data_IF_614757650016
#
_entry.id   IF_614757650016
#
_cell.length_a   1.000
_cell.length_b   1.000
_cell.length_c   1.000
_cell.angle_alpha   90.00
_cell.angle_beta   90.00
_cell.angle_gamma   90.00
#
_symmetry.space_group_name_H-M   'P 1'
#
loop_
_entity.id
_entity.type
_entity.pdbx_description
1 polymer ?
#
# COMPACT_ATOMS: atom_id res chain seq x y z
N UNK A 1 26.04 -4.72 -28.90
CA UNK A 1 26.96 -6.09 -28.58
C UNK A 1 26.28 -6.37 -26.76
N UNK A 2 25.52 -5.57 -26.25
CA UNK A 2 24.62 -6.02 -24.91
C UNK A 2 25.78 -6.31 -23.73
N UNK A 3 26.65 -5.93 -24.00
CA UNK A 3 27.68 -6.07 -23.07
C UNK A 3 27.46 -4.67 -22.05
N UNK A 4 27.41 -4.92 -20.66
CA UNK A 4 27.44 -3.77 -19.72
C UNK A 4 28.67 -3.26 -19.25
N UNK A 5 28.78 -1.91 -19.63
CA UNK A 5 30.08 -0.99 -19.66
C UNK A 5 30.08 -0.59 -17.87
N UNK A 6 29.02 -0.46 -17.25
CA UNK A 6 29.34 0.40 -16.35
C UNK A 6 27.54 0.36 -15.39
N UNK A 7 27.18 -0.45 -14.30
CA UNK A 7 25.99 -0.85 -13.62
C UNK A 7 25.56 0.26 -13.27
N UNK A 8 24.45 0.42 -13.31
CA UNK A 8 22.99 1.57 -12.93
C UNK A 8 23.18 1.73 -11.18
N UNK A 9 23.32 2.75 -11.15
CA UNK A 9 24.16 3.85 -9.78
C UNK A 9 25.60 3.67 -9.45
N UNK A 10 26.44 3.37 -10.21
CA UNK A 10 27.65 3.49 -10.26
C UNK A 10 28.18 4.61 -9.80
N UNK A 11 29.51 5.09 -9.54
CA UNK A 11 29.76 6.39 -9.77
C UNK A 11 30.89 6.34 -10.56
N UNK A 12 30.70 7.59 -11.65
CA UNK A 12 31.18 7.88 -12.67
C UNK A 12 32.39 8.14 -12.27
N UNK A 13 33.84 7.51 -12.46
CA UNK A 13 35.33 8.01 -12.14
C UNK A 13 35.87 8.49 -13.31
N UNK A 14 36.91 8.60 -13.33
CA UNK A 14 38.19 9.10 -14.41
C UNK A 14 38.04 7.65 -15.39
N UNK A 15 37.99 6.49 -15.30
CA UNK A 15 38.27 5.17 -15.91
C UNK A 15 36.80 5.33 -16.61
N UNK A 16 35.82 4.99 -15.34
CA UNK A 16 34.80 5.18 -16.38
C UNK A 16 34.47 6.58 -17.50
N UNK A 17 34.52 7.35 -17.55
CA UNK A 17 34.81 8.42 -18.16
C UNK A 17 35.18 8.16 -19.39
N UNK A 18 36.29 7.43 -19.21
CA UNK A 18 37.46 7.28 -20.15
C UNK A 18 37.01 6.34 -21.35
N UNK A 19 36.14 4.85 -20.65
CA UNK A 19 35.22 4.14 -21.21
C UNK A 19 34.22 4.72 -21.97
N UNK A 20 33.17 5.56 -21.35
CA UNK A 20 32.29 6.11 -22.06
C UNK A 20 32.58 6.63 -23.35
N UNK A 21 33.75 7.67 -23.10
CA UNK A 21 33.90 8.42 -24.75
C UNK A 21 35.02 7.27 -25.43
N UNK A 22 35.50 5.88 -25.23
CA UNK A 22 35.85 5.47 -26.35
C UNK A 22 34.82 4.99 -27.39
N UNK A 23 33.97 4.22 -26.40
CA UNK A 23 32.59 3.95 -26.88
C UNK A 23 31.88 5.19 -28.19
N UNK A 24 32.11 6.36 -27.84
CA UNK A 24 31.49 7.73 -28.48
C UNK A 24 29.80 7.49 -27.94
N UNK A 25 29.61 7.58 -26.84
CA UNK A 25 28.20 7.92 -26.03
C UNK A 25 28.54 9.59 -25.65
N UNK A 26 27.87 10.29 -26.48
CA UNK A 26 27.97 12.07 -26.81
C UNK A 26 27.13 12.27 -25.38
N UNK A 27 25.91 11.53 -24.85
CA UNK A 27 24.96 11.50 -23.80
C UNK A 27 24.48 10.66 -22.81
N UNK A 28 24.78 11.09 -21.40
CA UNK A 28 24.32 9.83 -20.31
C UNK A 28 23.01 10.36 -19.42
N UNK A 29 22.67 9.77 -18.91
CA UNK A 29 21.29 9.63 -17.66
C UNK A 29 22.35 10.01 -16.47
N UNK A 30 22.64 10.58 -15.64
CA UNK A 30 23.48 10.80 -14.28
C UNK A 30 21.95 11.23 -12.94
N UNK A 31 22.14 10.71 -12.10
CA UNK A 31 21.43 11.22 -10.74
C UNK A 31 22.34 12.42 -10.39
N UNK A 32 21.82 13.54 -10.34
CA UNK A 32 22.18 14.95 -9.97
C UNK A 32 22.22 14.48 -8.11
N UNK A 33 23.39 14.47 -7.91
CA UNK A 33 24.03 14.01 -5.91
C UNK A 33 24.95 15.76 -5.58
N UNK A 34 24.50 16.81 -4.77
CA UNK A 34 25.60 17.39 -4.62
C UNK A 34 26.07 17.61 -2.78
N UNK A 35 25.21 16.75 -2.18
CA UNK A 35 25.65 16.61 -1.05
C UNK A 35 25.05 17.62 -0.06
N UNK A 36 24.49 18.43 -0.87
CA UNK A 36 24.78 19.77 -0.14
C UNK A 36 22.69 19.96 -0.12
N UNK A 37 21.97 20.00 -1.16
CA UNK A 37 20.83 20.52 -1.71
C UNK A 37 20.11 18.92 -1.90
N UNK A 38 20.56 17.76 -2.30
CA UNK A 38 20.07 16.99 -3.02
C UNK A 38 20.84 15.63 -2.73
N UNK A 39 20.57 14.54 -1.96
CA UNK A 39 21.33 13.96 -0.83
C UNK A 39 20.99 12.62 -1.26
N UNK A 40 21.77 11.33 -1.48
CA UNK A 40 22.46 10.45 -2.63
C UNK A 40 21.16 9.27 -2.01
N UNK A 41 19.81 9.52 -1.28
CA UNK A 41 18.81 8.91 -0.46
C UNK A 41 17.81 7.59 -1.67
N UNK A 42 17.80 7.76 -2.88
CA UNK A 42 17.55 6.82 -3.43
C UNK A 42 18.55 6.24 -4.01
N UNK A 43 19.66 6.24 -4.48
CA UNK A 43 20.87 5.51 -4.70
C UNK A 43 20.89 4.91 -3.70
N UNK A 44 21.28 5.53 -2.80
CA UNK A 44 21.66 4.84 -0.86
C UNK A 44 20.40 3.34 -1.10
N UNK A 45 19.31 3.74 -1.46
CA UNK A 45 17.92 2.72 -0.98
C UNK A 45 18.37 1.54 -2.04
N UNK A 46 18.41 1.96 -3.52
CA UNK A 46 18.68 0.56 -4.32
C UNK A 46 20.01 0.24 -4.13
N UNK A 47 20.98 0.54 -3.73
CA UNK A 47 22.52 0.06 -3.51
C UNK A 47 22.00 -1.10 -2.64
N UNK A 48 21.15 -0.93 -1.89
CA UNK A 48 21.00 -1.98 -0.42
C UNK A 48 19.72 -3.19 -1.12
N UNK A 49 19.24 -2.63 -2.24
CA UNK A 49 18.09 -3.68 -2.60
C UNK A 49 18.82 -4.47 -3.31
N UNK A 50 18.25 -5.83 -2.46
CA UNK A 50 18.68 -7.20 -3.48
C UNK A 50 17.83 -7.67 -4.57
N UNK A 51 16.92 -7.21 -4.64
CA UNK A 51 15.90 -7.69 -5.66
C UNK A 51 16.28 -6.96 -6.99
N UNK A 52 16.91 -7.73 -8.36
CA UNK A 52 17.04 -7.41 -9.81
C UNK A 52 15.65 -7.41 -10.32
N UNK A 53 14.44 -7.46 -10.06
CA UNK A 53 13.27 -7.53 -10.95
C UNK A 53 12.07 -7.50 -10.22
N UNK A 54 10.98 -7.53 -11.11
CA UNK A 54 9.94 -7.31 -10.36
C UNK A 54 9.13 -8.89 -9.67
N UNK A 55 10.14 -9.84 -10.10
CA UNK A 55 8.78 -11.19 -9.49
C UNK A 55 9.62 -11.46 -8.02
N UNK A 56 11.05 -11.11 -8.06
CA UNK A 56 11.66 -11.19 -6.99
C UNK A 56 11.39 -10.53 -5.73
N UNK A 57 11.00 -8.80 -5.98
CA UNK A 57 10.67 -8.07 -4.96
C UNK A 57 9.25 -7.95 -5.01
N UNK A 58 8.26 -8.73 -5.49
CA UNK A 58 6.95 -9.25 -5.37
C UNK A 58 7.12 -10.12 -4.36
N UNK A 59 7.83 -11.53 -4.63
CA UNK A 59 8.06 -12.65 -3.54
C UNK A 59 8.32 -12.20 -2.06
N UNK A 60 9.39 -11.34 -1.99
CA UNK A 60 10.28 -10.74 -0.74
C UNK A 60 9.12 -10.06 0.14
N UNK A 61 8.01 -9.15 -0.63
CA UNK A 61 7.21 -8.45 -0.25
C UNK A 61 6.13 -9.06 0.29
N UNK A 62 5.93 -10.47 -0.40
CA UNK A 62 4.68 -11.80 0.34
C UNK A 62 5.36 -12.39 1.63
N UNK A 63 6.49 -12.24 1.37
CA UNK A 63 7.60 -13.42 2.57
C UNK A 63 7.36 -12.45 3.85
N UNK A 64 7.60 -10.60 3.65
CA UNK A 64 7.60 -10.11 4.94
C UNK A 64 5.79 -10.10 5.48
N UNK A 65 4.93 -10.13 4.52
CA UNK A 65 3.49 -9.57 4.89
C UNK A 65 3.03 -11.23 5.19
N UNK A 66 3.43 -12.22 4.47
CA UNK A 66 2.94 -13.91 5.33
C UNK A 66 3.75 -14.55 5.50
N UNK A 67 4.90 -14.62 6.53
CA UNK A 67 5.52 -14.96 7.13
C UNK A 67 5.17 -16.73 6.89
N UNK A 68 6.39 -18.04 6.72
CA UNK A 68 5.63 -18.89 7.06
C UNK A 68 4.72 -19.37 5.49
N UNK A 69 4.81 -18.93 4.83
CA UNK A 69 3.70 -19.48 3.44
C UNK A 69 4.51 -19.03 1.92
N UNK A 70 4.84 -20.67 1.44
CA UNK A 70 5.63 -20.65 0.65
C UNK A 70 4.82 -19.89 -0.88
N UNK A 71 6.11 -18.74 -1.01
CA UNK A 71 5.18 -17.39 -2.36
C UNK A 71 5.27 -18.15 -3.37
N UNK A 72 4.72 -18.16 -3.94
CA UNK A 72 3.67 -18.24 -5.86
C UNK A 72 3.87 -16.87 -6.34
N UNK A 73 4.33 -16.36 -7.35
CA UNK A 73 3.96 -15.64 -8.34
C UNK A 73 2.51 -14.70 -8.19
N UNK A 74 1.71 -15.74 -8.50
CA UNK A 74 0.00 -15.46 -8.52
C UNK A 74 -0.35 -14.79 -7.04
N UNK A 75 0.54 -15.36 -6.20
CA UNK A 75 -0.60 -15.42 -4.93
C UNK A 75 -0.17 -14.15 -4.42
N UNK A 76 1.73 -13.79 -4.88
CA UNK A 76 2.36 -12.38 -4.38
C UNK A 76 1.74 -11.19 -4.94
N UNK A 77 1.36 -11.67 -6.14
CA UNK A 77 0.80 -10.32 -7.04
C UNK A 77 -0.62 -9.74 -6.46
N UNK A 78 -1.67 -10.86 -6.20
CA UNK A 78 -2.97 -10.91 -5.89
C UNK A 78 -2.80 -10.23 -4.61
N UNK A 79 -1.99 -10.67 -3.73
CA UNK A 79 -1.51 -10.23 -2.46
C UNK A 79 -0.84 -8.57 -2.32
N UNK A 80 -0.03 -8.24 -3.45
CA UNK A 80 0.19 -6.77 -3.60
C UNK A 80 -0.84 -5.95 -4.17
N UNK A 81 -1.66 -6.35 -5.44
CA UNK A 81 -2.54 -5.18 -5.93
C UNK A 81 -3.70 -5.02 -4.79
N UNK A 82 -3.81 -6.07 -3.88
CA UNK A 82 -4.75 -6.41 -2.94
C UNK A 82 -4.82 -5.19 -1.26
N UNK A 83 -3.31 -4.59 -1.20
CA UNK A 83 -2.98 -3.83 -0.79
C UNK A 83 -3.13 -2.67 -0.95
N UNK A 84 -3.46 -2.08 -1.53
CA UNK A 84 -3.34 -0.71 -2.14
C UNK A 84 -4.40 -0.41 -3.77
N UNK A 85 -4.29 -1.28 -4.00
CA UNK A 85 -5.02 -1.07 -5.65
C UNK A 85 -6.41 -1.40 -5.87
N UNK A 86 -6.79 -2.20 -5.27
CA UNK A 86 -8.20 -2.77 -5.35
C UNK A 86 -9.17 -2.18 -4.44
N UNK A 87 -10.17 -1.82 -5.29
CA UNK A 87 -11.21 -1.04 -4.37
C UNK A 87 -11.99 -1.62 -3.40
N UNK A 88 -12.16 -3.17 -3.79
CA UNK A 88 -12.57 -4.18 -2.60
C UNK A 88 -11.93 -4.33 -1.39
N UNK A 89 -10.70 -4.21 -1.59
CA UNK A 89 -10.13 -4.25 -0.21
C UNK A 89 -9.25 -3.03 0.48
N UNK A 90 -9.28 -1.69 -0.37
CA UNK A 90 -8.22 -0.73 -0.02
C UNK A 90 -9.67 0.52 -0.36
N UNK A 91 -9.72 1.48 0.92
CA UNK A 91 -10.64 2.81 0.26
C UNK A 91 -9.85 3.83 1.45
N UNK A 92 -9.13 4.19 0.68
CA UNK A 92 -8.72 6.10 1.06
C UNK A 92 -9.74 6.79 1.76
N UNK A 93 -11.06 6.60 1.20
CA UNK A 93 -12.23 7.80 1.31
C UNK A 93 -12.17 8.92 0.21
N UNK A 94 -13.21 9.92 0.30
CA UNK A 94 -13.01 10.88 -0.48
C UNK A 94 -12.06 12.40 0.31
N UNK A 95 -12.17 11.78 1.68
CA UNK A 95 -11.29 12.59 2.43
C UNK A 95 -9.58 12.38 2.23
N UNK A 96 -9.98 11.27 2.57
CA UNK A 96 -8.36 10.58 2.19
C UNK A 96 -7.53 11.16 0.69
N UNK A 97 -8.68 11.01 0.19
CA UNK A 97 -8.01 11.18 -1.35
C UNK A 97 -7.91 12.93 -1.83
N UNK A 98 -8.76 13.62 -1.29
CA UNK A 98 -8.80 14.93 -1.16
C UNK A 98 -7.44 15.47 -0.34
N UNK A 99 -7.16 15.09 1.11
CA UNK A 99 -5.75 15.26 1.40
C UNK A 99 -4.27 14.98 1.07
N UNK A 100 -4.46 13.60 0.19
CA UNK A 100 -3.68 13.20 -0.64
C UNK A 100 -3.16 14.87 -1.82
N UNK A 101 -4.30 14.72 -2.62
CA UNK A 101 -4.27 15.70 -3.78
C UNK A 101 -3.72 16.76 -3.03
N UNK A 102 -4.17 17.26 -1.82
CA UNK A 102 -3.96 18.73 -1.49
C UNK A 102 -2.07 18.70 -1.17
N UNK A 103 -1.77 17.85 -0.61
CA UNK A 103 -0.36 17.47 -0.17
C UNK A 103 0.26 17.46 -1.02
N UNK A 104 -0.13 16.53 -1.89
CA UNK A 104 1.17 16.47 -3.10
C UNK A 104 0.69 17.32 -4.68
N UNK A 105 -0.18 17.99 -4.33
CA UNK A 105 -0.36 19.26 -5.75
C UNK A 105 -0.89 18.20 -6.80
N UNK A 106 -1.23 17.06 -6.22
CA UNK A 106 -2.05 16.13 -7.29
C UNK A 106 -4.02 16.66 -8.00
N UNK A 107 -3.94 16.75 -9.31
CA UNK A 107 -5.27 16.82 -9.83
C UNK A 107 -6.23 15.05 -9.76
N UNK A 108 -5.65 14.66 -9.20
CA UNK A 108 -6.74 13.23 -9.70
C UNK A 108 -8.02 13.74 -8.67
N UNK A 109 -8.91 12.63 -9.51
CA UNK A 109 -10.34 12.92 -8.88
C UNK A 109 -10.73 12.69 -7.55
N UNK A 110 -11.47 13.06 -6.94
CA UNK A 110 -12.12 12.58 -5.97
C UNK A 110 -12.57 11.63 -5.41
N UNK A 111 -13.28 10.81 -6.20
CA UNK A 111 -13.98 10.00 -6.31
C UNK A 111 -12.78 8.50 -6.68
N UNK A 112 -11.57 8.66 -7.12
CA UNK A 112 -10.74 7.55 -6.82
C UNK A 112 -9.97 7.51 -5.60
N UNK A 113 -10.64 6.37 -5.13
CA UNK A 113 -10.36 5.98 -3.26
C UNK A 113 -9.62 5.20 -3.35
N UNK A 114 -8.70 4.68 -4.41
CA UNK A 114 -7.30 3.69 -3.98
C UNK A 114 -6.18 4.69 -4.83
N UNK A 115 -5.18 3.61 -4.27
CA UNK A 115 -3.68 4.09 -4.71
C UNK A 115 -3.49 4.23 -6.02
N UNK A 116 -2.83 5.23 -6.99
CA UNK A 116 -1.88 5.40 -7.76
C UNK A 116 -1.04 5.45 -7.78
N UNK A 117 0.27 5.40 -9.15
CA UNK A 117 1.26 5.07 -9.28
C UNK A 117 2.04 6.47 -9.04
N UNK A 118 1.02 7.61 -9.58
CA UNK A 118 1.31 8.87 -9.36
C UNK A 118 1.74 8.98 -8.01
N UNK A 119 0.38 8.76 -7.09
CA UNK A 119 0.79 9.44 -5.64
C UNK A 119 1.45 8.69 -5.10
N UNK A 120 2.36 7.39 -5.25
CA UNK A 120 2.95 6.82 -4.91
C UNK A 120 4.28 7.21 -4.99
N UNK A 121 4.72 7.95 -6.42
CA UNK A 121 5.90 8.48 -7.10
C UNK A 121 5.73 9.92 -6.36
N UNK A 122 4.52 10.62 -6.15
CA UNK A 122 5.13 12.27 -5.35
C UNK A 122 5.10 12.28 -3.99
N UNK A 123 4.72 11.06 -3.74
CA UNK A 123 5.10 10.33 -1.97
C UNK A 123 6.55 10.51 -1.73
N UNK A 124 7.18 9.65 -2.54
CA UNK A 124 8.51 9.59 -2.35
C UNK A 124 9.67 10.86 -2.73
N UNK A 125 8.81 11.57 -3.76
CA UNK A 125 9.49 12.44 -4.39
C UNK A 125 9.45 13.45 -2.99
N UNK A 126 8.40 14.04 -1.80
CA UNK A 126 8.04 14.52 -0.98
C UNK A 126 9.36 14.05 0.03
N UNK A 127 9.40 12.97 0.29
CA UNK A 127 9.99 12.02 1.03
C UNK A 127 11.69 12.39 1.49
N UNK A 128 11.90 12.41 0.02
CA UNK A 128 13.41 12.97 -0.86
C UNK A 128 13.41 14.35 -0.05
N UNK A 129 12.35 15.32 -0.83
CA UNK A 129 12.37 16.58 -0.10
C UNK A 129 12.60 17.05 1.39
N UNK A 130 11.69 16.50 1.93
CA UNK A 130 11.70 16.48 3.25
C UNK A 130 13.23 15.96 4.17
N UNK A 131 13.90 14.98 3.12
CA UNK A 131 15.09 14.48 3.95
C UNK A 131 16.49 15.92 3.70
N UNK A 132 16.07 16.39 2.30
CA UNK A 132 16.86 17.32 1.76
C UNK A 132 16.74 18.78 2.49
N UNK A 133 15.62 18.66 3.73
CA UNK A 133 15.54 19.82 4.62
C UNK A 133 14.24 20.46 3.89
N UNK A 134 13.66 20.61 2.73
CA UNK A 134 12.91 20.80 1.96
C UNK A 134 11.79 20.87 2.22
N UNK A 135 10.53 21.92 2.67
CA UNK A 135 8.88 21.66 3.36
C UNK A 135 9.11 21.59 4.51
N UNK A 136 8.28 21.21 5.47
CA UNK A 136 7.97 21.26 6.32
C UNK A 136 6.94 19.60 6.84
N UNK A 137 7.28 19.08 7.78
CA UNK A 137 6.78 17.86 8.44
C UNK A 137 5.35 18.34 9.32
N UNK A 138 4.51 17.63 9.08
CA UNK A 138 2.96 17.53 9.34
C UNK A 138 2.74 17.40 10.62
N UNK A 139 2.32 17.98 11.64
CA UNK A 139 2.00 17.48 13.13
C UNK A 139 0.66 16.70 13.04
N UNK A 140 1.37 15.28 13.35
CA UNK A 140 0.43 14.14 13.35
C UNK A 140 -0.78 14.28 14.19
N UNK A 141 -0.60 14.77 15.56
CA UNK A 141 -1.66 15.38 16.12
C UNK A 141 -2.26 16.13 16.56
N UNK A 142 -2.18 17.02 15.42
CA UNK A 142 -3.55 18.60 14.99
C UNK A 142 -4.41 17.68 14.31
N UNK A 143 -5.28 18.44 14.94
CA UNK A 143 -6.64 17.85 14.58
C UNK A 143 -7.26 17.87 13.12
N UNK A 144 -6.96 18.89 12.38
CA UNK A 144 -6.54 18.74 10.95
C UNK A 144 -5.76 17.44 10.17
N UNK A 145 -5.32 17.23 10.88
CA UNK A 145 -4.30 16.16 10.00
C UNK A 145 -5.08 14.44 10.94
N UNK A 146 -5.72 14.57 12.43
CA UNK A 146 -6.19 13.56 12.97
C UNK A 146 -7.85 13.24 12.86
N UNK A 147 -8.38 12.17 12.05
CA UNK A 147 -9.77 12.40 12.04
C UNK A 147 -10.59 12.06 13.01
N UNK A 148 -11.72 12.59 13.90
CA UNK A 148 -12.36 12.19 14.44
C UNK A 148 -13.62 10.72 13.91
N UNK A 149 -13.46 9.47 14.53
CA UNK A 149 -14.73 8.73 13.83
C UNK A 149 -15.27 8.88 14.69
N UNK A 150 -16.52 9.17 14.18
CA UNK A 150 -18.12 8.98 15.18
C UNK A 150 -18.38 7.58 14.95
N UNK A 151 -19.84 7.43 15.97
CA UNK A 151 -20.17 5.86 17.09
C UNK A 151 -20.62 5.54 15.44
N UNK A 152 -21.49 5.91 14.85
CA UNK A 152 -21.97 5.28 14.23
C UNK A 152 -20.87 4.46 12.57
N UNK A 153 -19.97 5.47 12.49
CA UNK A 153 -18.86 4.50 11.31
C UNK A 153 -18.49 3.14 12.21
N UNK A 154 -17.81 3.47 13.52
CA UNK A 154 -17.16 2.52 13.99
C UNK A 154 -18.46 0.92 14.31
N UNK A 155 -19.20 1.55 14.49
CA UNK A 155 -20.53 0.90 14.50
C UNK A 155 -20.63 0.06 12.93
N UNK A 156 -20.50 0.45 12.03
CA UNK A 156 -20.49 0.18 10.67
C UNK A 156 -19.63 -0.64 10.60
N UNK A 157 -18.44 -0.54 10.86
CA UNK A 157 -17.11 -1.35 10.52
C UNK A 157 -17.43 -2.16 11.63
N UNK A 158 -17.71 -2.63 12.45
CA UNK A 158 -18.08 -3.41 13.15
C UNK A 158 -19.82 -4.55 12.96
N UNK A 159 -20.44 -3.68 12.19
CA UNK A 159 -21.04 -4.69 11.66
C UNK A 159 -20.97 -5.36 10.17
N UNK A 160 -19.69 -4.93 9.42
CA UNK A 160 -18.86 -5.39 8.93
C UNK A 160 -18.75 -6.68 9.23
N UNK A 161 -17.94 -6.99 9.82
CA UNK A 161 -17.57 -7.98 10.80
C UNK A 161 -18.33 -9.06 10.78
N UNK A 162 -19.54 -8.68 11.62
CA UNK A 162 -20.70 -9.67 11.04
C UNK A 162 -21.16 -9.76 10.00
N UNK A 163 -21.17 -8.81 9.03
CA UNK A 163 -21.41 -9.67 7.49
C UNK A 163 -20.70 -10.51 6.85
N UNK A 164 -19.38 -10.15 6.93
CA UNK A 164 -18.74 -10.93 6.78
C UNK A 164 -18.55 -12.51 7.21
N UNK A 165 -18.48 -12.71 8.78
CA UNK A 165 -18.85 -13.81 9.77
C UNK A 165 -19.79 -14.81 9.31
N UNK A 166 -21.20 -13.91 8.67
CA UNK A 166 -21.87 -14.71 8.42
C UNK A 166 -21.99 -15.02 6.87
N UNK A 167 -21.29 -14.22 5.98
CA UNK A 167 -21.14 -15.13 4.64
C UNK A 167 -20.50 -16.09 4.59
N UNK A 168 -19.14 -16.47 5.17
CA UNK A 168 -18.45 -17.17 5.64
C UNK A 168 -19.25 -18.75 5.93
N UNK A 169 -20.23 -18.22 6.89
CA UNK A 169 -21.21 -19.43 7.64
C UNK A 169 -21.97 -19.78 6.26
N UNK A 170 -22.37 -19.39 5.37
CA UNK A 170 -23.69 -19.17 4.30
C UNK A 170 -22.58 -20.19 3.37
N UNK A 171 -21.37 -19.92 2.58
CA UNK A 171 -20.72 -20.53 1.79
C UNK A 171 -20.22 -21.89 2.21
N UNK A 172 -20.36 -22.29 3.75
CA UNK A 172 -19.74 -23.35 4.27
C UNK A 172 -20.82 -24.23 4.08
N UNK A 173 -21.73 -24.23 4.60
CA UNK A 173 -23.22 -24.63 4.34
C UNK A 173 -23.50 -25.35 2.78
N UNK A 174 -23.87 -24.08 1.88
CA UNK A 174 -23.85 -23.85 0.60
C UNK A 174 -22.80 -25.25 0.11
N UNK A 175 -21.85 -25.83 0.54
CA UNK A 175 -20.50 -26.56 0.13
C UNK A 175 -20.77 -27.90 0.75
N UNK A 176 -22.29 -28.17 2.17
CA UNK A 176 -22.29 -29.49 2.43
C UNK A 176 -23.80 -29.07 2.43
N UNK A 177 -24.56 -29.49 1.51
CA UNK A 177 -25.66 -29.00 1.41
C UNK A 177 -26.13 -29.46 -0.09
N UNK A 178 -27.38 -29.87 0.01
CA UNK A 178 -27.87 -30.52 -1.23
C UNK A 178 -28.89 -29.01 -2.10
N UNK A 179 -27.74 -28.33 -2.75
CA UNK A 179 -28.83 -26.89 -3.26
C UNK A 179 -30.11 -27.08 -3.88
N UNK A 180 -30.67 -28.10 -4.41
CA UNK A 180 -32.34 -28.46 -4.87
C UNK A 180 -33.07 -28.14 -3.95
N UNK A 181 -32.73 -28.55 -2.87
CA UNK A 181 -33.99 -28.94 -1.15
C UNK A 181 -33.56 -27.71 -0.38
N UNK A 182 -32.56 -27.02 -0.29
CA UNK A 182 -32.30 -25.86 0.81
C UNK A 182 -33.30 -24.42 0.27
N UNK A 183 -33.93 -23.81 1.35
CA UNK A 183 -34.18 -22.92 1.20
C UNK A 183 -33.26 -21.58 1.51
N UNK A 184 -33.49 -19.96 1.32
CA UNK A 184 -32.61 -19.06 1.75
C UNK A 184 -32.81 -19.20 2.99
N UNK A 185 -33.78 -19.25 4.07
CA UNK A 185 -33.52 -19.20 5.36
C UNK A 185 -32.85 -20.10 6.32
N UNK A 186 -32.67 -21.23 5.33
CA UNK A 186 -31.86 -22.37 6.06
C UNK A 186 -30.49 -21.90 6.17
N UNK A 187 -30.27 -21.30 5.28
CA UNK A 187 -28.16 -20.92 4.93
C UNK A 187 -28.21 -19.60 5.81
N UNK A 188 -28.90 -18.73 6.38
CA UNK A 188 -29.02 -17.56 6.87
C UNK A 188 -29.12 -17.33 8.08
N UNK A 189 -27.71 -17.37 8.57
CA UNK A 189 -28.12 -17.16 10.32
C UNK A 189 -27.52 -15.83 10.74
N UNK A 190 -28.54 -15.15 11.77
CA UNK A 190 -28.26 -13.56 11.72
C UNK A 190 -27.07 -13.56 13.26
N UNK A 191 -27.12 -14.61 13.97
CA UNK A 191 -26.64 -14.75 15.12
C UNK A 191 -25.13 -14.10 14.90
N UNK A 192 -24.47 -14.20 13.92
CA UNK A 192 -23.07 -13.68 13.95
C UNK A 192 -22.84 -11.62 13.54
N UNK A 193 -24.22 -11.58 13.22
CA UNK A 193 -24.26 -9.77 12.62
C UNK A 193 -24.44 -9.13 14.18
N UNK A 194 -25.98 -10.35 15.08
CA UNK A 194 -26.40 -10.18 16.10
C UNK A 194 -24.98 -9.44 17.29
N UNK A 195 -24.03 -11.08 17.27
CA UNK A 195 -23.13 -11.03 18.33
C UNK A 195 -21.82 -9.91 17.91
N UNK A 196 -21.71 -9.44 17.17
CA UNK A 196 -21.21 -8.51 16.73
C UNK A 196 -21.52 -6.86 16.92
N UNK A 197 -22.80 -6.71 17.30
CA UNK A 197 -23.30 -5.29 17.71
C UNK A 197 -23.51 -5.76 19.44
N UNK A 198 -23.17 -6.79 19.66
CA UNK A 198 -23.42 -6.98 21.08
C UNK A 198 -21.76 -6.79 21.91
N UNK A 199 -20.70 -7.41 20.99
CA UNK A 199 -19.61 -7.41 21.12
C UNK A 199 -18.88 -5.51 21.33
N UNK A 200 -19.86 -4.47 20.02
CA UNK A 200 -19.46 -3.35 20.13
C UNK A 200 -19.81 -2.82 21.64
N UNK A 201 -20.86 -2.86 21.66
CA UNK A 201 -21.37 -2.08 22.87
C UNK A 201 -21.18 -2.40 24.07
N UNK A 202 -20.48 -3.98 24.21
CA UNK A 202 -20.08 -4.80 25.57
C UNK A 202 -18.55 -4.82 25.85
N UNK A 203 -18.10 -4.51 25.06
CA UNK A 203 -16.36 -4.60 25.09
C UNK A 203 -15.29 -4.02 24.23
N UNK A 204 -16.11 -3.11 23.23
CA UNK A 204 -15.57 -2.35 22.08
C UNK A 204 -14.74 -1.06 22.52
N UNK A 205 -14.40 -0.33 21.43
CA UNK A 205 -13.51 0.88 22.03
C UNK A 205 -14.49 1.83 22.51
N UNK A 206 -15.83 1.74 22.83
CA UNK A 206 -16.45 2.37 23.59
C UNK A 206 -16.98 2.32 25.04
N UNK A 207 -16.83 0.79 25.28
CA UNK A 207 -17.03 0.48 26.86
C UNK A 207 -15.87 0.00 27.36
N UNK A 208 -14.62 0.65 26.91
CA UNK A 208 -13.13 0.27 27.65
C UNK A 208 -13.01 0.79 29.08
N UNK A 209 -13.76 1.63 29.35
CA UNK A 209 -13.49 2.49 30.84
C UNK A 209 -14.66 2.60 31.25
N UNK A 210 -15.65 1.56 31.20
CA UNK A 210 -16.88 1.36 32.10
C UNK A 210 -16.45 0.52 33.14
#
# INVERSE_FOLDING_TARGET
TGEVLIEAGDQINEENLSLIKSENYNEIEILFIDNVHVGPWIRNTLSVDKNSNRDEALIDIYRVMRPGEPPTIDAAETLFKGLFFDSDRYDLSSVGRVKINNRLNLKTSDEIRILQREDIFEIVKVLVGLKDGRGEIDDIDHLGNRRVRSVGELMENQYRVGLLRMERAVKERMGSVEIDTVMPHDLINSKPAAASVREFFGSSQLSQFM
#
